data_IF_731584942438
#
_entry.id   IF_731584942438
#
_cell.length_a   1.000
_cell.length_b   1.000
_cell.length_c   1.000
_cell.angle_alpha   90.00
_cell.angle_beta   90.00
_cell.angle_gamma   90.00
#
_symmetry.space_group_name_H-M   'P 1'
#
loop_
_entity.id
_entity.type
_entity.pdbx_description
1 polymer ?
#
# COMPACT_ATOMS: atom_id res chain seq x y z
N UNK A 1 -5.48 -7.40 -21.61
CA UNK A 1 -5.26 -7.22 -19.65
C UNK A 1 -3.71 -6.88 -20.40
N UNK A 2 -3.03 -6.02 -19.20
CA UNK A 2 -1.57 -5.92 -19.38
C UNK A 2 -1.22 -6.03 -17.65
N UNK A 3 -0.66 -7.10 -17.69
CA UNK A 3 -0.19 -7.97 -16.56
C UNK A 3 0.99 -9.09 -16.99
N UNK A 4 2.32 -8.63 -16.28
CA UNK A 4 3.26 -8.55 -16.26
C UNK A 4 3.30 -10.07 -15.27
N UNK A 5 2.49 -11.15 -15.01
CA UNK A 5 2.62 -11.92 -14.48
C UNK A 5 1.82 -13.11 -15.42
N UNK A 6 1.40 -12.89 -16.70
CA UNK A 6 1.48 -13.30 -17.39
C UNK A 6 2.48 -14.57 -17.71
N UNK A 7 1.63 -16.13 -18.23
CA UNK A 7 2.53 -16.66 -18.80
C UNK A 7 2.75 -16.83 -20.38
N UNK A 8 2.53 -15.95 -21.18
CA UNK A 8 3.20 -15.42 -22.40
C UNK A 8 4.05 -14.16 -22.36
N UNK A 9 4.26 -13.38 -21.20
CA UNK A 9 4.77 -12.20 -20.46
C UNK A 9 6.46 -12.34 -20.47
N UNK A 10 7.31 -11.95 -21.39
CA UNK A 10 8.52 -12.44 -21.15
C UNK A 10 9.42 -10.93 -21.20
N UNK A 11 9.15 -10.03 -20.81
CA UNK A 11 9.34 -8.72 -20.15
C UNK A 11 10.53 -8.38 -18.90
N UNK A 12 10.22 -9.81 -18.28
CA UNK A 12 11.03 -10.23 -17.13
C UNK A 12 10.62 -8.78 -15.87
N UNK A 13 9.74 -8.51 -15.97
CA UNK A 13 8.97 -7.36 -15.26
C UNK A 13 7.89 -7.82 -14.57
N UNK A 14 7.84 -8.84 -13.87
CA UNK A 14 6.57 -9.49 -12.85
C UNK A 14 6.68 -9.16 -11.15
N UNK A 15 7.50 -8.25 -11.22
CA UNK A 15 7.77 -7.43 -9.65
C UNK A 15 7.50 -5.89 -9.88
N UNK A 16 6.64 -5.61 -11.26
CA UNK A 16 6.46 -4.38 -10.93
C UNK A 16 4.74 -4.47 -10.09
N UNK A 17 5.31 -3.47 -9.08
CA UNK A 17 3.36 -3.44 -8.67
C UNK A 17 2.99 -2.75 -9.30
N UNK A 18 1.14 -2.35 -9.14
CA UNK A 18 0.29 -1.87 -10.09
C UNK A 18 0.67 -0.90 -10.54
N UNK A 19 1.01 0.35 -9.59
CA UNK A 19 1.25 1.64 -9.89
C UNK A 19 2.47 1.67 -11.13
N UNK A 20 3.37 1.19 -10.95
CA UNK A 20 4.69 0.93 -11.98
C UNK A 20 4.27 0.09 -13.31
N UNK A 21 2.79 -0.76 -13.47
CA UNK A 21 2.35 -1.09 -14.61
C UNK A 21 1.45 0.14 -15.29
N UNK A 22 0.60 0.50 -14.46
CA UNK A 22 0.10 2.06 -14.87
C UNK A 22 0.86 2.81 -15.58
N UNK A 23 1.59 3.36 -14.60
CA UNK A 23 2.58 4.62 -15.22
C UNK A 23 3.22 3.98 -16.49
N UNK A 24 3.69 2.72 -16.50
CA UNK A 24 4.24 2.22 -18.27
C UNK A 24 3.10 2.24 -19.19
N UNK A 25 1.65 1.76 -18.70
CA UNK A 25 0.78 2.11 -19.85
C UNK A 25 0.54 3.08 -20.63
N UNK A 26 0.39 4.20 -19.49
CA UNK A 26 0.44 5.81 -19.85
C UNK A 26 1.75 6.42 -20.62
N UNK A 27 3.00 5.78 -20.29
CA UNK A 27 4.06 5.85 -21.26
C UNK A 27 3.94 5.25 -22.32
N UNK A 28 3.30 4.02 -22.69
CA UNK A 28 3.15 3.67 -24.27
C UNK A 28 1.97 4.05 -24.85
N UNK A 29 0.97 4.54 -24.24
CA UNK A 29 -0.35 4.99 -24.65
C UNK A 29 -0.10 6.84 -25.39
N UNK A 30 1.21 7.54 -24.35
CA UNK A 30 1.49 8.87 -24.94
C UNK A 30 2.63 8.82 -26.02
N UNK A 31 3.28 7.46 -25.91
CA UNK A 31 4.56 7.25 -27.43
C UNK A 31 3.28 6.92 -28.66
N UNK A 32 2.30 6.22 -28.29
CA UNK A 32 1.55 5.79 -29.75
C UNK A 32 0.48 7.30 -30.02
N UNK A 33 0.08 8.20 -29.15
CA UNK A 33 -0.38 9.37 -29.49
C UNK A 33 0.69 10.04 -30.64
N UNK A 34 1.29 10.10 -29.98
CA UNK A 34 2.66 11.18 -30.92
C UNK A 34 3.32 10.19 -32.25
N UNK A 35 3.17 8.86 -32.13
CA UNK A 35 3.56 8.40 -33.42
C UNK A 35 2.26 8.41 -34.45
N UNK A 36 1.24 8.39 -33.78
CA UNK A 36 0.33 8.70 -35.00
C UNK A 36 -0.64 10.77 -34.89
N UNK A 37 0.72 11.24 -34.77
CA UNK A 37 0.66 12.47 -34.91
C UNK A 37 -0.88 13.28 -34.42
N UNK A 38 -1.65 12.54 -33.11
CA UNK A 38 -2.69 13.04 -32.81
C UNK A 38 -2.77 14.19 -31.83
N UNK A 39 -1.25 13.99 -30.99
CA UNK A 39 -1.37 15.57 -30.06
C UNK A 39 -1.44 16.71 -31.09
N UNK A 40 -0.76 17.07 -32.05
CA UNK A 40 -0.60 17.53 -32.87
C UNK A 40 -1.94 18.25 -33.59
N UNK A 41 -2.28 17.28 -34.29
CA UNK A 41 -3.85 17.20 -34.55
C UNK A 41 -4.93 17.71 -33.98
N UNK A 42 -4.67 17.36 -32.34
CA UNK A 42 -5.53 17.91 -31.61
C UNK A 42 -5.31 19.31 -30.94
N UNK A 43 -3.96 19.63 -31.21
CA UNK A 43 -3.58 20.81 -30.52
C UNK A 43 -3.00 20.95 -29.18
N UNK A 44 -3.11 19.45 -28.77
CA UNK A 44 -2.90 19.30 -27.37
C UNK A 44 -1.02 18.76 -26.86
N UNK A 45 -0.49 19.78 -25.85
CA UNK A 45 0.26 19.46 -25.48
C UNK A 45 0.71 17.83 -24.55
N UNK A 46 1.72 17.38 -25.13
CA UNK A 46 2.19 16.10 -24.18
C UNK A 46 2.17 16.47 -22.69
N UNK A 47 1.54 16.00 -21.95
CA UNK A 47 1.93 15.80 -20.42
C UNK A 47 3.58 15.35 -20.06
N UNK A 48 4.44 15.80 -19.39
CA UNK A 48 5.22 14.99 -18.59
C UNK A 48 5.29 14.37 -17.42
N UNK A 49 4.84 12.61 -18.07
CA UNK A 49 4.66 12.16 -16.94
C UNK A 49 6.09 11.56 -16.10
N UNK A 50 7.26 12.66 -15.78
CA UNK A 50 7.96 12.60 -14.79
C UNK A 50 7.33 12.80 -13.30
N UNK A 51 6.06 14.00 -13.83
CA UNK A 51 5.72 14.55 -12.74
C UNK A 51 4.72 13.49 -11.88
N UNK A 52 4.53 12.10 -12.35
CA UNK A 52 3.81 11.11 -11.57
C UNK A 52 4.96 10.34 -11.09
N UNK A 53 6.13 10.48 -10.76
CA UNK A 53 6.67 9.14 -10.64
C UNK A 53 6.15 9.19 -8.88
N UNK A 54 6.52 9.90 -8.28
CA UNK A 54 5.96 10.29 -6.92
C UNK A 54 5.02 9.70 -6.33
N UNK A 55 4.00 9.34 -6.80
CA UNK A 55 2.72 8.33 -7.00
C UNK A 55 3.33 6.73 -7.35
N UNK A 56 3.88 6.79 -8.37
CA UNK A 56 4.70 5.48 -8.46
C UNK A 56 5.43 4.95 -7.65
N UNK A 57 6.32 5.92 -7.27
CA UNK A 57 7.09 5.73 -5.64
C UNK A 57 6.29 5.25 -4.79
N UNK A 58 5.40 5.85 -4.05
CA UNK A 58 4.34 5.61 -3.14
C UNK A 58 3.89 3.99 -3.04
N UNK A 59 3.46 4.22 -4.45
CA UNK A 59 2.89 2.64 -4.87
C UNK A 59 3.87 1.43 -5.11
N UNK A 60 5.02 1.29 -5.43
CA UNK A 60 6.27 0.86 -5.39
C UNK A 60 6.40 0.21 -3.69
N UNK A 61 6.82 1.23 -3.35
CA UNK A 61 7.02 1.07 -1.97
C UNK A 61 5.86 0.18 -1.09
N UNK A 62 4.97 1.01 -1.36
CA UNK A 62 3.70 0.39 -0.27
C UNK A 62 3.12 -0.84 -0.45
N UNK A 63 3.37 -1.42 -1.81
CA UNK A 63 3.54 -2.71 -2.27
C UNK A 63 4.33 -3.94 -1.79
N UNK A 64 5.40 -3.11 -1.14
CA UNK A 64 6.64 -3.99 -1.00
C UNK A 64 7.38 -5.18 -1.73
N UNK A 65 7.02 -4.12 -3.26
CA UNK A 65 7.79 -5.14 -4.31
C UNK A 65 9.36 -5.23 -4.15
N UNK A 66 9.69 -6.03 -4.43
CA UNK A 66 11.74 -5.68 -4.29
C UNK A 66 12.18 -4.33 -5.40
N UNK A 67 12.67 -3.78 -4.52
CA UNK A 67 13.59 -2.18 -5.45
C UNK A 67 14.71 -2.93 -5.91
N UNK A 68 14.71 -3.54 -7.11
CA UNK A 68 15.62 -3.50 -7.92
C UNK A 68 15.25 -2.99 -9.32
N UNK A 69 16.33 -2.99 -10.49
CA UNK A 69 15.86 -2.82 -11.60
C UNK A 69 14.98 -1.30 -12.09
N UNK A 70 14.07 -1.60 -12.54
CA UNK A 70 12.96 -0.57 -12.81
C UNK A 70 12.51 -0.03 -11.84
N UNK A 71 11.54 -0.65 -10.79
CA UNK A 71 11.31 -0.26 -9.45
C UNK A 71 11.94 0.44 -8.43
N UNK A 72 13.46 0.28 -8.75
CA UNK A 72 14.68 1.07 -7.97
C UNK A 72 14.67 2.57 -8.58
N UNK A 73 14.29 2.53 -9.66
CA UNK A 73 14.56 3.36 -10.94
C UNK A 73 13.32 4.43 -10.63
N UNK A 74 12.30 3.89 -10.44
CA UNK A 74 11.29 4.81 -9.94
C UNK A 74 11.01 5.27 -8.62
N UNK A 75 11.37 4.46 -7.69
CA UNK A 75 11.52 5.50 -6.17
C UNK A 75 12.44 6.05 -6.63
N UNK A 76 13.81 6.26 -6.84
CA UNK A 76 14.80 7.03 -6.80
C UNK A 76 14.47 8.11 -7.61
N UNK A 77 13.88 7.81 -8.75
CA UNK A 77 13.30 9.44 -8.88
C UNK A 77 11.64 9.89 -8.84
N UNK A 78 11.30 9.19 -7.99
CA UNK A 78 10.00 9.57 -7.19
C UNK A 78 10.17 10.40 -6.01
N UNK A 79 11.03 10.11 -5.56
CA UNK A 79 11.43 10.92 -3.93
C UNK A 79 12.24 12.13 -4.73
N UNK A 80 12.87 12.13 -5.99
CA UNK A 80 12.60 13.46 -6.32
C UNK A 80 12.52 14.70 -6.82
N UNK A 81 11.28 13.75 -7.34
CA UNK A 81 9.87 14.34 -8.28
C UNK A 81 8.95 14.97 -6.37
N UNK A 82 9.06 13.87 -5.36
CA UNK A 82 7.91 14.06 -4.21
C UNK A 82 8.39 15.35 -3.67
N UNK A 83 10.43 15.47 -3.74
CA UNK A 83 11.24 16.97 -2.85
C UNK A 83 10.55 18.14 -2.95
N UNK A 84 9.59 18.09 -4.11
CA UNK A 84 9.59 19.05 -4.83
C UNK A 84 7.74 19.37 -4.42
N UNK A 85 7.29 19.02 -3.44
CA UNK A 85 6.20 19.23 -3.20
C UNK A 85 5.14 19.08 -3.95
N UNK A 86 5.05 19.08 -5.52
CA UNK A 86 3.95 19.83 -6.36
C UNK A 86 2.69 18.76 -6.72
N UNK A 87 2.43 17.26 -6.29
CA UNK A 87 1.48 16.78 -5.86
C UNK A 87 0.82 17.15 -4.53
N UNK A 88 0.09 17.92 -4.64
CA UNK A 88 -1.14 18.60 -3.70
C UNK A 88 -1.55 17.44 -2.60
N UNK A 89 -2.24 16.26 -2.82
CA UNK A 89 -2.59 15.17 -2.24
C UNK A 89 -1.14 14.59 -1.11
N UNK A 90 -0.07 14.14 -1.72
CA UNK A 90 1.29 13.84 -1.13
C UNK A 90 1.79 14.76 -0.43
N UNK A 91 1.88 15.74 -0.83
CA UNK A 91 1.98 17.03 0.18
C UNK A 91 1.14 17.23 1.39
N UNK A 92 -0.39 16.99 0.99
CA UNK A 92 -0.96 17.43 2.08
C UNK A 92 -1.08 15.79 3.38
N UNK A 93 -0.56 15.15 3.07
CA UNK A 93 -0.47 13.29 3.52
C UNK A 93 0.86 13.73 4.34
N UNK A 94 1.97 14.63 3.82
CA UNK A 94 3.44 14.75 4.31
C UNK A 94 3.27 16.21 5.80
N UNK A 95 2.54 17.10 5.21
CA UNK A 95 2.15 17.95 6.34
C UNK A 95 1.68 17.29 7.91
N UNK A 96 0.41 16.59 7.35
CA UNK A 96 -0.28 16.07 8.45
C UNK A 96 0.64 15.29 9.20
N UNK A 97 1.27 14.42 8.76
CA UNK A 97 2.35 13.41 8.91
C UNK A 97 3.36 14.31 9.81
N UNK A 98 3.84 15.29 9.95
CA UNK A 98 4.77 16.22 10.44
C UNK A 98 6.14 15.92 9.65
N UNK A 99 6.27 15.49 8.53
CA UNK A 99 7.72 15.16 7.61
C UNK A 99 7.63 16.54 7.10
N UNK A 100 9.19 16.85 7.52
CA UNK A 100 9.59 18.16 7.41
C UNK A 100 11.20 18.34 6.90
N UNK A 101 11.45 16.98 6.52
CA UNK A 101 13.08 16.31 6.50
C UNK A 101 12.82 16.28 4.41
N UNK A 102 13.59 16.02 4.06
CA UNK A 102 13.86 15.30 2.34
C UNK A 102 13.15 13.82 2.60
N UNK A 103 12.30 13.66 1.37
CA UNK A 103 11.71 12.69 1.94
C UNK A 103 12.67 11.41 1.44
N UNK A 104 11.80 10.07 1.56
CA UNK A 104 12.93 8.80 1.89
C UNK A 104 11.92 7.64 1.63
N UNK A 105 12.20 6.57 1.23
CA UNK A 105 11.84 5.15 1.16
C UNK A 105 10.86 5.29 2.58
N UNK A 106 11.23 5.36 3.86
CA UNK A 106 11.30 4.99 4.91
C UNK A 106 9.72 5.84 4.97
N UNK A 107 9.78 7.25 4.92
CA UNK A 107 8.45 7.93 4.48
C UNK A 107 7.36 7.21 3.58
N UNK A 108 7.64 6.99 2.55
CA UNK A 108 6.57 6.13 1.93
C UNK A 108 5.94 5.56 2.60
N UNK A 109 6.90 4.12 3.07
CA UNK A 109 6.49 3.08 3.44
C UNK A 109 6.03 2.91 5.05
N UNK A 110 6.47 3.49 5.63
CA UNK A 110 5.72 3.64 7.13
C UNK A 110 5.26 4.84 7.66
N UNK A 111 4.79 5.81 6.74
CA UNK A 111 4.60 7.54 7.48
C UNK A 111 3.27 7.56 6.20
N UNK A 112 3.35 7.84 5.26
CA UNK A 112 2.40 8.02 4.04
C UNK A 112 1.45 6.76 3.80
N UNK A 113 1.86 5.29 3.01
CA UNK A 113 1.81 4.47 3.07
C UNK A 113 0.61 4.23 3.92
N UNK A 114 0.76 3.83 5.26
CA UNK A 114 -0.20 3.29 6.32
C UNK A 114 -1.37 4.51 6.45
N UNK A 115 -1.15 5.62 6.08
CA UNK A 115 -2.32 6.73 6.13
C UNK A 115 -2.98 6.50 4.77
N UNK A 116 -2.85 6.29 3.94
CA UNK A 116 -3.58 6.30 2.58
C UNK A 116 -4.08 4.65 2.44
N UNK A 117 -3.61 3.71 3.18
CA UNK A 117 -4.14 2.62 3.65
C UNK A 117 -5.25 2.16 4.59
N UNK A 118 -5.45 3.42 5.83
CA UNK A 118 -5.94 3.21 6.88
C UNK A 118 -7.67 3.24 6.10
N UNK A 119 -7.58 3.95 5.38
CA UNK A 119 -9.04 4.53 4.72
C UNK A 119 -9.69 2.97 4.41
N UNK A 120 -8.98 2.24 3.71
CA UNK A 120 -9.55 0.79 3.46
C UNK A 120 -9.51 0.03 4.59
N UNK A 121 -9.31 -0.07 5.45
CA UNK A 121 -8.88 -0.57 6.87
C UNK A 121 -10.00 -0.69 7.63
N UNK A 122 -10.51 0.66 8.30
CA UNK A 122 -11.43 0.65 9.25
C UNK A 122 -12.08 2.44 9.11
N UNK A 123 -12.68 2.76 7.62
CA UNK A 123 -12.82 3.70 6.92
C UNK A 123 -13.11 3.46 5.45
N UNK A 124 -13.12 5.20 5.21
CA UNK A 124 -13.84 5.40 3.28
C UNK A 124 -12.39 5.12 2.36
N UNK A 125 -12.68 3.92 2.02
CA UNK A 125 -11.52 3.23 0.84
C UNK A 125 -11.08 4.17 -0.29
N UNK A 126 -12.14 5.21 -0.55
CA UNK A 126 -11.87 5.55 -1.90
C UNK A 126 -11.06 7.14 -1.56
N UNK A 127 -10.96 7.52 -0.36
CA UNK A 127 -10.39 8.50 0.23
C UNK A 127 -8.93 8.64 -0.15
N UNK A 128 -8.30 7.55 -0.12
CA UNK A 128 -6.99 7.46 -1.10
C UNK A 128 -6.55 8.18 -2.29
N UNK A 129 -7.60 7.35 -3.09
CA UNK A 129 -7.37 7.72 -4.47
C UNK A 129 -7.89 8.97 -4.65
N UNK A 130 -9.11 9.59 -4.09
CA UNK A 130 -9.50 10.84 -3.98
C UNK A 130 -8.65 12.03 -4.03
N UNK A 131 -7.72 11.71 -2.44
CA UNK A 131 -6.88 12.59 -2.34
C UNK A 131 -5.48 12.86 -3.49
N UNK A 132 -4.96 11.77 -3.72
CA UNK A 132 -3.91 11.36 -4.58
C UNK A 132 -4.36 11.92 -5.87
N UNK A 133 -5.40 11.82 -6.28
CA UNK A 133 -5.81 12.64 -7.74
C UNK A 133 -6.08 13.80 -7.46
N UNK A 134 -6.71 14.68 -6.37
CA UNK A 134 -7.00 15.39 -6.67
C UNK A 134 -6.10 17.35 -6.90
N UNK A 135 -7.11 18.81 -7.13
CA UNK A 135 -6.56 19.09 -7.65
C UNK A 135 -6.38 20.76 -6.64
N UNK A 136 -7.61 20.28 -5.88
CA UNK A 136 -8.19 21.04 -4.84
C UNK A 136 -7.37 20.99 -3.05
N UNK A 137 -6.62 21.99 -2.59
CA UNK A 137 -5.67 21.99 -1.48
C UNK A 137 -6.73 22.06 -0.65
N UNK A 138 -7.90 22.98 -0.40
CA UNK A 138 -8.54 22.43 1.09
C UNK A 138 -9.67 20.90 0.50
N UNK A 139 -9.79 20.69 0.43
CA UNK A 139 -10.45 19.35 -0.15
C UNK A 139 -9.16 18.43 0.41
N UNK A 140 -7.70 18.35 -0.19
CA UNK A 140 -6.51 17.91 0.12
C UNK A 140 -6.77 17.52 1.65
N UNK A 141 -6.38 18.73 1.94
CA UNK A 141 -6.05 18.62 3.37
C UNK A 141 -7.27 18.08 4.76
N UNK A 142 -8.58 17.81 4.13
CA UNK A 142 -10.11 17.37 4.40
C UNK A 142 -9.38 16.34 4.85
N UNK A 143 -9.49 15.43 3.16
CA UNK A 143 -8.87 13.92 3.19
C UNK A 143 -7.61 13.94 4.04
N UNK A 144 -6.96 14.07 3.84
CA UNK A 144 -5.56 13.90 5.02
C UNK A 144 -5.73 13.81 6.23
N UNK A 145 -6.19 14.79 6.59
CA UNK A 145 -6.97 14.85 8.28
C UNK A 145 -7.79 13.33 8.20
N UNK A 146 -8.65 13.08 7.69
CA UNK A 146 -9.46 12.02 7.78
C UNK A 146 -8.70 10.81 7.79
N UNK A 147 -7.95 11.00 7.16
CA UNK A 147 -6.82 9.85 6.67
C UNK A 147 -6.01 9.42 8.09
N UNK A 148 -5.90 10.63 8.53
CA UNK A 148 -4.45 10.91 9.57
C UNK A 148 -5.77 9.74 11.18
N UNK A 149 -6.77 10.46 10.95
CA UNK A 149 -7.74 9.70 12.06
C UNK A 149 -7.65 8.41 12.06
N UNK A 150 -7.85 8.35 10.72
CA UNK A 150 -8.51 6.41 10.64
C UNK A 150 -7.19 5.86 10.78
N UNK A 151 -5.80 6.48 10.24
CA UNK A 151 -4.51 5.71 10.57
C UNK A 151 -4.16 5.77 12.31
N UNK A 152 -4.53 6.22 13.07
CA UNK A 152 -4.80 6.59 14.34
C UNK A 152 -5.75 5.68 15.24
N UNK A 153 -7.20 5.63 14.59
CA UNK A 153 -7.83 4.40 14.95
C UNK A 153 -7.80 3.54 14.62
N UNK A 154 -7.01 2.75 13.45
CA UNK A 154 -6.62 1.58 12.94
C UNK A 154 -5.90 1.11 13.90
N UNK A 155 -4.56 2.10 14.44
CA UNK A 155 -3.29 1.75 15.15
C UNK A 155 -3.62 1.18 16.38
N UNK A 156 -5.14 1.57 16.92
CA UNK A 156 -5.56 1.41 18.45
C UNK A 156 -6.29 -0.12 18.58
N UNK A 157 -7.15 -0.08 17.27
CA UNK A 157 -7.52 -1.14 17.43
C UNK A 157 -6.45 -2.54 16.68
N UNK A 158 -5.60 -1.96 16.35
CA UNK A 158 -4.45 -3.40 15.86
C UNK A 158 -4.01 -3.94 17.22
N UNK A 159 -3.62 -2.79 18.21
CA UNK A 159 -2.70 -2.56 19.44
C UNK A 159 -3.35 -3.90 20.50
N UNK A 160 -5.10 -2.76 20.30
CA UNK A 160 -5.80 -3.78 21.19
C UNK A 160 -5.71 -5.60 20.40
N UNK A 161 -6.06 -5.78 19.53
CA UNK A 161 -6.28 -7.08 19.02
C UNK A 161 -4.78 -8.12 19.00
N UNK A 162 -3.75 -7.08 18.61
CA UNK A 162 -2.58 -7.82 19.40
C UNK A 162 -2.51 -8.21 20.74
N UNK A 163 -2.58 -7.57 21.61
CA UNK A 163 -2.15 -7.60 22.82
C UNK A 163 -3.21 -9.19 23.13
N UNK A 164 -4.54 -8.75 22.72
CA UNK A 164 -5.31 -9.83 23.20
C UNK A 164 -4.64 -11.28 22.60
N UNK A 165 -4.35 -11.25 21.14
CA UNK A 165 -3.76 -12.22 20.47
C UNK A 165 -2.77 -12.75 21.23
N UNK A 166 -1.91 -12.54 21.42
CA UNK A 166 -0.56 -12.32 22.08
C UNK A 166 -0.90 -13.12 23.40
N UNK A 167 -1.92 -12.35 24.21
CA UNK A 167 -2.42 -13.30 25.74
C UNK A 167 -2.82 -14.76 25.03
N UNK A 168 -3.93 -14.91 24.24
CA UNK A 168 -4.30 -16.12 23.74
C UNK A 168 -3.28 -17.31 23.24
N UNK A 169 -2.14 -16.79 22.64
CA UNK A 169 -0.99 -17.66 22.67
C UNK A 169 -0.55 -18.05 23.72
N UNK A 170 0.48 -16.83 24.28
CA UNK A 170 1.29 -17.26 25.53
C UNK A 170 0.62 -17.60 26.76
N UNK A 171 -0.63 -17.73 27.30
CA UNK A 171 -1.80 -18.61 27.59
C UNK A 171 -1.82 -20.24 27.77
N UNK A 172 -1.06 -20.71 26.50
CA UNK A 172 -1.31 -22.04 26.03
C UNK A 172 0.66 -22.28 26.53
N UNK A 173 0.27 -24.04 26.48
CA UNK A 173 1.38 -25.09 27.87
C UNK A 173 2.68 -24.55 26.37
N UNK A 174 2.44 -24.29 25.14
CA UNK A 174 3.50 -24.71 24.13
C UNK A 174 3.20 -23.82 23.27
N UNK A 175 3.57 -23.07 22.30
CA UNK A 175 3.27 -22.51 20.68
C UNK A 175 3.72 -23.53 19.92
N UNK A 176 2.76 -24.12 19.27
CA UNK A 176 2.79 -25.06 18.45
C UNK A 176 3.81 -24.77 17.17
N UNK A 177 3.48 -25.43 16.19
CA UNK A 177 3.93 -25.37 14.39
C UNK A 177 3.27 -24.18 14.00
N UNK A 178 2.12 -23.72 14.24
CA UNK A 178 1.39 -22.90 13.47
C UNK A 178 0.50 -22.04 14.70
N UNK A 179 0.67 -20.66 15.07
CA UNK A 179 -0.33 -19.75 15.44
C UNK A 179 -1.52 -20.02 14.92
N UNK A 180 -2.83 -20.18 15.65
CA UNK A 180 -4.33 -19.80 15.52
C UNK A 180 -4.67 -19.37 16.67
N UNK A 181 -5.26 -18.35 16.02
CA UNK A 181 -5.87 -17.40 17.24
C UNK A 181 -7.11 -16.83 16.28
N UNK A 182 -8.40 -16.37 17.21
CA UNK A 182 -9.57 -15.67 16.82
C UNK A 182 -10.17 -14.99 17.76
N UNK A 183 -10.95 -13.85 17.87
CA UNK A 183 -12.14 -13.23 19.05
C UNK A 183 -13.18 -12.49 17.97
N UNK A 184 -14.22 -12.65 18.52
CA UNK A 184 -15.13 -12.32 18.07
C UNK A 184 -15.55 -11.01 17.97
N UNK A 185 -15.30 -9.96 18.25
CA UNK A 185 -14.84 -8.37 18.12
C UNK A 185 -13.67 -7.78 17.62
N UNK A 186 -12.86 -8.78 16.66
CA UNK A 186 -11.73 -8.38 16.22
C UNK A 186 -12.28 -7.95 14.79
N UNK A 187 -11.45 -6.74 14.63
CA UNK A 187 -11.92 -5.65 13.10
C UNK A 187 -11.36 -6.49 12.14
N UNK A 188 -12.15 -6.79 10.86
CA UNK A 188 -11.67 -7.87 9.88
C UNK A 188 -10.35 -6.92 9.29
N UNK A 189 -10.27 -5.69 9.50
CA UNK A 189 -9.08 -4.02 8.79
C UNK A 189 -7.52 -4.69 9.15
N UNK A 190 -8.00 -5.42 10.47
CA UNK A 190 -6.80 -5.09 11.42
C UNK A 190 -5.53 -6.73 11.15
N UNK A 191 -6.99 -7.56 11.35
CA UNK A 191 -6.57 -8.99 11.50
C UNK A 191 -5.49 -9.20 10.48
N UNK A 192 -4.68 -9.22 9.50
CA UNK A 192 -3.91 -9.17 8.40
C UNK A 192 -2.36 -8.46 9.13
N UNK A 193 -2.85 -7.43 9.46
CA UNK A 193 -1.43 -6.44 10.37
C UNK A 193 -1.15 -7.54 11.36
N UNK A 194 -2.15 -8.33 12.19
CA UNK A 194 -1.76 -8.71 13.42
C UNK A 194 -1.19 -10.08 13.11
N UNK A 195 -2.09 -10.84 12.27
CA UNK A 195 -0.62 -11.52 11.66
C UNK A 195 0.47 -12.05 11.13
N UNK A 196 0.89 -10.84 10.49
CA UNK A 196 2.10 -10.94 10.07
C UNK A 196 2.93 -10.42 11.54
N UNK A 197 2.38 -9.49 12.21
CA UNK A 197 3.27 -9.83 13.65
C UNK A 197 3.20 -10.88 14.74
N UNK A 198 2.90 -11.83 14.63
CA UNK A 198 2.67 -12.74 15.51
C UNK A 198 3.69 -13.82 14.72
N UNK A 199 3.15 -14.12 13.45
CA UNK A 199 4.25 -14.37 11.96
C UNK A 199 5.95 -14.42 12.52
N UNK A 200 5.93 -13.12 12.60
CA UNK A 200 7.18 -12.23 12.78
C UNK A 200 7.21 -12.70 14.62
N UNK A 201 7.05 -12.65 15.00
CA UNK A 201 7.12 -13.02 16.81
C UNK A 201 7.55 -13.97 16.96
N UNK A 202 6.74 -15.16 16.36
CA UNK A 202 6.90 -16.28 16.94
C UNK A 202 8.07 -17.45 16.12
N UNK A 203 7.94 -16.82 14.64
CA UNK A 203 8.61 -17.60 13.83
C UNK A 203 8.10 -18.47 13.40
N UNK A 204 6.55 -18.49 13.12
CA UNK A 204 5.70 -19.91 12.59
C UNK A 204 4.57 -19.10 11.62
N UNK A 205 4.15 -19.83 10.88
CA UNK A 205 2.82 -19.49 10.19
C UNK A 205 2.04 -18.91 11.27
N UNK A 206 0.99 -18.24 10.56
CA UNK A 206 -0.04 -17.32 11.77
C UNK A 206 -1.19 -17.47 10.82
N UNK A 207 -2.68 -17.84 11.72
CA UNK A 207 -4.32 -17.49 11.01
C UNK A 207 -4.62 -16.70 12.36
N UNK A 208 -4.97 -15.56 12.00
CA UNK A 208 -5.62 -14.18 13.15
C UNK A 208 -7.77 -14.39 12.27
N UNK A 209 -8.41 -14.56 13.20
CA UNK A 209 -10.02 -14.62 12.81
C UNK A 209 -10.44 -13.78 13.65
N UNK A 210 -11.53 -13.19 12.66
CA UNK A 210 -12.79 -11.97 13.52
C UNK A 210 -13.99 -12.43 12.81
N UNK A 211 -14.81 -11.96 13.94
CA UNK A 211 -16.60 -12.60 13.28
C UNK A 211 -16.66 -11.34 12.54
N UNK A 212 -17.74 -11.03 11.45
CA UNK A 212 -18.85 -10.11 11.53
C UNK A 212 -19.35 -11.04 10.96
N UNK A 213 -20.99 -10.09 11.62
CA UNK A 213 -22.20 -11.07 11.21
C UNK A 213 -22.39 -12.34 10.99
N UNK A 214 -21.49 -12.65 12.23
CA UNK A 214 -21.78 -14.28 12.69
C UNK A 214 -20.94 -15.34 11.48
N UNK A 215 -20.33 -14.42 10.45
CA UNK A 215 -19.11 -15.24 9.88
C UNK A 215 -17.61 -14.63 10.16
N UNK A 216 -16.91 -15.89 10.05
CA UNK A 216 -15.30 -15.66 10.72
C UNK A 216 -14.59 -15.09 9.12
N UNK A 217 -13.96 -13.86 9.65
CA UNK A 217 -13.24 -13.34 8.16
C UNK A 217 -11.67 -14.01 9.37
N UNK A 218 -10.88 -14.56 8.00
CA UNK A 218 -9.50 -15.07 8.60
C UNK A 218 -8.55 -14.20 7.73
N UNK A 219 -7.45 -13.97 8.42
CA UNK A 219 -5.96 -13.36 7.36
C UNK A 219 -4.79 -14.11 8.29
N UNK A 220 -4.73 -15.07 6.37
CA UNK A 220 -3.27 -15.94 7.46
C UNK A 220 -1.78 -15.39 6.89
N UNK A 221 -1.03 -15.88 7.31
CA UNK A 221 0.52 -15.54 7.26
C UNK A 221 1.43 -16.22 7.47
N UNK A 222 2.42 -17.17 6.22
CA UNK A 222 3.51 -17.51 6.00
C UNK A 222 4.90 -17.35 6.75
N UNK A 223 5.78 -18.28 6.85
CA UNK A 223 7.20 -18.12 6.91
C UNK A 223 7.54 -18.71 5.92
N UNK A 224 9.13 -18.45 5.36
CA UNK A 224 9.54 -18.83 3.94
C UNK A 224 9.81 -20.60 3.80
N UNK A 225 9.41 -21.35 3.38
CA UNK A 225 9.47 -22.64 3.13
C UNK A 225 7.90 -23.38 3.60
N UNK A 226 6.76 -22.99 3.90
CA UNK A 226 5.38 -22.75 3.83
C UNK A 226 4.28 -22.50 2.95
N UNK A 227 4.01 -22.75 2.22
CA UNK A 227 2.53 -22.09 1.25
C UNK A 227 1.54 -22.41 2.08
N UNK A 228 1.01 -21.40 2.71
CA UNK A 228 -0.90 -21.57 3.14
C UNK A 228 -1.65 -21.88 1.75
N UNK A 229 -2.04 -22.03 1.07
CA UNK A 229 -2.85 -22.09 -0.31
C UNK A 229 -2.33 -23.47 -0.65
N UNK A 230 -1.39 -24.15 -0.11
CA UNK A 230 -1.26 -25.53 -0.77
C UNK A 230 -2.02 -26.23 0.03
N UNK A 231 -2.11 -26.46 1.28
CA UNK A 231 -2.35 -26.82 2.44
C UNK A 231 -3.96 -26.91 3.12
#
# INVERSE_FOLDING_TARGET
>A
VVNPNRLDDESGLGHLCAAGVAFLVCVALLRELRNRGWLEKKGVRAPDLRNWLDLVALGTVCDVVPLRGLNRAFVTQGLKVMKHRSNIGITSLADIAGVNEVPSAYHLGYVLGPRVNAGGRVGESFLGATLLSGENAAEAQDIARRLDDYNRERKAIEDIVLDQAISAVEGRSKVGSMVLVGGEDWHPGVIGIVASRLKDRYHVPSLVMGMVDGVYKGSARSVRGIDLGDA
#
